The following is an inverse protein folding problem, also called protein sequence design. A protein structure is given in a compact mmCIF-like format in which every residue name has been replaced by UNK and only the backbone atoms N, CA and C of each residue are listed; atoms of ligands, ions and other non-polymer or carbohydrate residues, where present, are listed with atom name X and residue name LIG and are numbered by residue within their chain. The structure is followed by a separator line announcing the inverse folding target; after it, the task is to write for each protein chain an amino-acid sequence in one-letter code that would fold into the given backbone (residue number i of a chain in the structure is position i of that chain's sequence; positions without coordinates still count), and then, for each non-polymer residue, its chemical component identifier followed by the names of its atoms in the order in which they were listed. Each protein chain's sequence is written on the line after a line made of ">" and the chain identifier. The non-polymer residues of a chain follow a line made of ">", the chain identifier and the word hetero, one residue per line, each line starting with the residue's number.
data_IF_790976501388
#
_entry.id   IF_790976501388
#
_cell.length_a   1.000
_cell.length_b   1.000
_cell.length_c   1.000
_cell.angle_alpha   90.00
_cell.angle_beta   90.00
_cell.angle_gamma   90.00
#
_symmetry.space_group_name_H-M   'P 1'
#
loop_
_entity.id
_entity.type
_entity.pdbx_description
1 polymer ?
#
# COMPACT_ATOMS: atom_id res chain seq x y z
N UNK A 1 5.85 37.50 70.71
CA UNK A 1 7.05 38.05 70.63
C UNK A 1 8.28 37.43 70.20
N UNK A 2 9.47 38.27 70.62
CA UNK A 2 10.66 37.41 70.33
C UNK A 2 11.41 37.33 68.93
N UNK A 3 12.16 38.44 68.42
CA UNK A 3 13.06 38.03 67.53
C UNK A 3 14.18 37.73 67.86
N UNK A 4 14.89 37.26 67.58
CA UNK A 4 16.88 37.83 66.70
C UNK A 4 17.31 37.18 65.74
N UNK A 5 17.82 37.63 65.35
CA UNK A 5 18.84 37.64 64.33
C UNK A 5 20.09 37.09 64.37
N UNK A 6 21.14 36.87 63.79
CA UNK A 6 21.62 37.11 62.13
C UNK A 6 22.20 36.20 61.54
N UNK A 7 22.56 36.09 59.92
CA UNK A 7 23.64 36.57 59.37
C UNK A 7 24.55 35.28 59.00
N UNK A 8 25.40 34.77 58.22
CA UNK A 8 25.91 35.33 57.09
C UNK A 8 26.11 34.09 55.84
N UNK A 9 26.23 34.63 54.64
CA UNK A 9 27.17 34.29 53.83
C UNK A 9 27.55 33.09 53.40
N UNK A 10 27.59 32.53 52.00
CA UNK A 10 27.88 32.84 51.04
C UNK A 10 28.00 31.76 49.51
N UNK A 11 27.50 31.75 48.15
CA UNK A 11 27.75 32.91 47.18
C UNK A 11 27.37 32.64 46.09
N UNK A 12 26.76 33.44 44.39
CA UNK A 12 26.85 32.90 43.36
C UNK A 12 27.58 32.57 42.47
N UNK A 13 27.35 32.27 41.47
CA UNK A 13 27.35 32.95 40.25
C UNK A 13 25.80 32.98 39.30
N UNK A 14 25.18 33.68 38.56
CA UNK A 14 24.23 33.50 37.74
C UNK A 14 23.89 33.34 36.30
N UNK A 15 23.22 32.67 35.58
CA UNK A 15 23.22 32.59 34.18
C UNK A 15 22.10 33.66 33.58
N UNK A 16 23.00 34.16 32.61
CA UNK A 16 21.79 35.43 32.69
C UNK A 16 20.82 34.89 31.51
N UNK A 17 19.62 35.43 31.95
CA UNK A 17 18.70 35.56 30.66
C UNK A 17 18.19 36.60 29.89
N UNK A 18 18.65 36.70 28.56
CA UNK A 18 18.68 37.40 27.48
C UNK A 18 17.56 37.19 25.82
N UNK A 19 16.75 38.32 26.12
CA UNK A 19 15.60 38.29 24.94
C UNK A 19 15.85 37.81 23.73
N UNK A 20 14.62 38.31 22.85
CA UNK A 20 14.57 38.03 21.76
C UNK A 20 15.29 38.72 20.65
N UNK A 21 15.49 38.76 19.57
CA UNK A 21 14.67 39.35 18.62
C UNK A 21 13.97 39.24 17.48
N UNK A 22 12.62 39.74 17.05
CA UNK A 22 12.28 39.46 15.92
C UNK A 22 12.88 39.82 14.49
N UNK A 23 12.27 38.74 13.96
CA UNK A 23 13.47 39.32 12.14
C UNK A 23 12.57 38.55 11.13
N UNK A 24 12.37 38.86 10.17
CA UNK A 24 12.17 37.95 8.88
C UNK A 24 12.71 37.33 8.35
N UNK A 25 13.11 35.77 8.21
CA UNK A 25 14.11 34.57 7.50
C UNK A 25 13.63 35.13 5.71
N UNK A 26 13.56 36.49 5.13
CA UNK A 26 13.50 36.36 3.87
C UNK A 26 14.88 35.93 2.96
N UNK A 27 14.33 34.50 2.54
CA UNK A 27 15.50 33.93 2.27
C UNK A 27 15.21 34.45 0.54
N UNK A 28 16.65 35.25 0.27
CA UNK A 28 16.97 35.79 -0.77
C UNK A 28 16.63 34.88 -2.07
N UNK A 29 16.67 35.27 -3.26
CA UNK A 29 16.23 34.34 -4.37
C UNK A 29 17.72 33.70 -4.61
N UNK A 30 18.88 34.46 -4.95
CA UNK A 30 20.47 34.50 -4.67
C UNK A 30 20.69 32.51 -4.40
N UNK A 31 20.48 32.62 -3.42
CA UNK A 31 20.57 30.77 -3.16
C UNK A 31 19.71 29.83 -3.93
N UNK A 32 18.59 29.88 -4.76
CA UNK A 32 18.23 29.28 -5.68
C UNK A 32 18.80 29.68 -7.33
N UNK A 33 19.42 31.09 -7.50
CA UNK A 33 20.21 31.14 -8.87
C UNK A 33 21.35 30.51 -8.49
N UNK A 34 22.19 30.49 -7.77
CA UNK A 34 23.58 29.85 -7.17
C UNK A 34 23.61 28.21 -7.76
N UNK A 35 22.61 27.83 -7.48
CA UNK A 35 22.41 26.31 -7.85
C UNK A 35 22.04 26.07 -9.67
N UNK A 36 21.80 27.10 -10.42
CA UNK A 36 21.86 27.63 -12.13
C UNK A 36 23.01 27.69 -12.72
N UNK A 37 24.22 28.52 -12.03
CA UNK A 37 25.10 28.61 -12.20
C UNK A 37 26.59 27.81 -12.72
N UNK A 38 26.30 26.26 -11.74
CA UNK A 38 27.25 25.47 -12.04
C UNK A 38 27.05 24.29 -12.96
N UNK A 39 27.13 25.30 -14.10
CA UNK A 39 26.60 24.38 -15.85
C UNK A 39 27.29 23.36 -16.03
N UNK A 40 26.77 22.53 -15.91
CA UNK A 40 26.93 20.51 -16.52
C UNK A 40 27.34 19.83 -15.87
N UNK A 41 27.21 19.66 -14.24
CA UNK A 41 27.19 18.41 -13.60
C UNK A 41 26.19 18.31 -12.79
N UNK A 42 24.81 17.56 -13.76
CA UNK A 42 24.39 17.13 -12.16
C UNK A 42 24.46 16.03 -10.99
N UNK A 43 23.74 16.45 -9.46
CA UNK A 43 24.03 15.79 -8.42
C UNK A 43 23.11 14.48 -8.83
N UNK A 44 24.00 12.95 -8.61
CA UNK A 44 22.99 11.88 -7.97
C UNK A 44 21.74 12.38 -7.29
N UNK A 45 20.82 11.21 -7.39
CA UNK A 45 19.40 11.48 -6.88
C UNK A 45 19.27 10.96 -5.02
N UNK A 46 18.77 11.72 -4.58
CA UNK A 46 18.48 11.46 -3.23
C UNK A 46 17.54 10.68 -3.14
N UNK A 47 17.56 9.27 -2.70
CA UNK A 47 16.02 8.76 -2.52
C UNK A 47 16.07 8.32 -0.58
N UNK A 48 15.05 9.08 -0.04
CA UNK A 48 14.52 8.75 1.48
C UNK A 48 13.33 7.93 1.27
N UNK A 49 13.75 6.64 2.27
CA UNK A 49 12.64 5.59 2.62
C UNK A 49 11.58 5.77 3.66
N UNK A 50 10.67 5.95 3.36
CA UNK A 50 9.82 6.01 4.73
C UNK A 50 9.48 4.24 4.71
N UNK A 51 8.25 4.46 5.71
CA UNK A 51 7.81 2.99 5.94
C UNK A 51 7.20 1.80 4.75
N UNK A 52 8.15 1.24 5.21
CA UNK A 52 8.05 -0.64 4.40
C UNK A 52 6.68 -1.07 4.77
N UNK A 53 6.62 -2.21 3.84
CA UNK A 53 5.95 -3.65 4.38
C UNK A 53 7.26 -4.34 5.24
N UNK A 54 6.56 -5.26 5.92
CA UNK A 54 7.29 -5.88 7.24
C UNK A 54 8.49 -6.61 6.56
N UNK A 55 9.50 -6.60 5.55
CA UNK A 55 10.33 -7.38 4.65
C UNK A 55 11.25 -7.10 4.47
N UNK A 56 12.61 -7.43 4.07
CA UNK A 56 14.06 -6.81 4.08
C UNK A 56 14.20 -5.73 2.46
N UNK A 57 12.70 -5.92 1.83
CA UNK A 57 12.75 -5.44 0.60
C UNK A 57 13.50 -3.75 -0.01
N UNK A 58 12.60 -3.30 1.28
CA UNK A 58 13.51 -2.20 1.51
C UNK A 58 14.75 -1.65 1.28
N UNK A 59 15.33 -2.19 2.75
CA UNK A 59 17.04 -2.24 2.76
C UNK A 59 18.04 -2.61 1.34
N UNK A 60 16.96 -4.24 0.98
CA UNK A 60 17.38 -4.63 -0.23
C UNK A 60 18.15 -3.47 -1.55
N UNK A 61 16.62 -2.76 -1.28
CA UNK A 61 16.59 -1.90 -2.62
C UNK A 61 17.37 -0.82 -2.53
N UNK A 62 17.29 -0.32 -1.29
CA UNK A 62 18.47 1.17 -0.88
C UNK A 62 19.41 0.46 -1.18
N UNK A 63 20.18 -0.30 -0.44
CA UNK A 63 21.56 -1.01 -0.65
C UNK A 63 22.07 -1.10 -2.89
N UNK A 64 20.87 -1.25 -3.34
CA UNK A 64 21.01 -1.77 -4.57
C UNK A 64 20.98 0.15 -5.29
N UNK A 65 20.66 0.81 -4.99
CA UNK A 65 20.11 2.29 -5.00
C UNK A 65 21.72 2.97 -5.02
N UNK A 66 22.57 2.37 -3.93
CA UNK A 66 23.61 3.10 -3.29
C UNK A 66 24.90 2.25 -4.25
N UNK A 67 24.82 1.53 -4.64
CA UNK A 67 25.81 0.60 -5.64
C UNK A 67 25.49 1.02 -6.59
N UNK A 68 24.59 1.77 -7.00
CA UNK A 68 24.53 2.40 -8.34
C UNK A 68 25.10 4.05 -8.17
N UNK A 69 25.33 4.55 -6.94
CA UNK A 69 25.71 6.04 -7.40
C UNK A 69 24.87 7.06 -6.58
N UNK A 70 23.72 6.60 -6.05
CA UNK A 70 22.40 7.58 -5.72
C UNK A 70 23.08 7.67 -4.13
N UNK A 71 22.63 8.35 -3.63
CA UNK A 71 22.00 8.98 -2.48
C UNK A 71 20.82 7.92 -1.66
N UNK A 72 21.12 7.70 -0.32
CA UNK A 72 20.30 7.09 -0.16
C UNK A 72 19.68 7.04 1.49
N UNK A 73 18.91 7.77 1.80
CA UNK A 73 18.48 8.38 3.46
C UNK A 73 17.59 7.57 3.63
N UNK A 74 16.92 7.26 4.97
CA UNK A 74 15.65 6.13 5.92
C UNK A 74 15.71 6.78 6.75
N UNK A 75 13.89 7.21 7.03
CA UNK A 75 13.34 7.74 8.32
C UNK A 75 12.64 6.64 8.89
N UNK A 76 13.66 5.99 10.02
CA UNK A 76 12.66 4.93 10.71
C UNK A 76 11.18 5.90 11.46
N UNK A 77 9.95 5.19 11.21
CA UNK A 77 9.15 5.60 12.24
C UNK A 77 8.57 4.51 13.85
N UNK A 78 9.27 3.08 13.85
CA UNK A 78 9.41 2.15 14.81
C UNK A 78 10.10 1.22 15.29
N UNK A 79 10.04 0.38 15.81
CA UNK A 79 11.21 -0.40 15.97
C UNK A 79 11.12 -1.54 15.29
N UNK A 80 10.33 -1.65 14.60
CA UNK A 80 10.04 -2.66 13.66
C UNK A 80 10.82 -2.15 12.18
N UNK A 81 10.26 -0.83 11.94
CA UNK A 81 11.16 0.03 10.73
C UNK A 81 12.45 -0.04 10.82
N UNK A 82 13.01 -0.37 12.21
CA UNK A 82 14.54 -0.20 12.70
C UNK A 82 14.78 -1.72 12.42
N UNK A 83 14.36 -2.31 12.89
CA UNK A 83 14.62 -4.10 12.76
C UNK A 83 15.24 -4.58 11.17
N UNK A 84 13.78 -3.76 10.20
CA UNK A 84 14.16 -4.36 9.29
C UNK A 84 15.19 -3.66 8.11
N UNK A 85 15.48 -2.48 8.26
CA UNK A 85 17.09 -1.81 8.04
C UNK A 85 18.44 -1.72 8.18
N UNK A 86 19.07 -2.30 7.37
CA UNK A 86 20.38 -2.89 7.91
C UNK A 86 21.66 -1.49 7.37
N UNK A 87 21.22 -0.44 7.20
CA UNK A 87 21.91 0.83 7.00
C UNK A 87 22.12 2.19 8.08
N UNK A 88 22.90 3.02 7.77
CA UNK A 88 22.65 4.39 8.22
C UNK A 88 21.27 4.60 8.27
N UNK A 89 20.60 5.26 9.41
CA UNK A 89 18.91 5.64 9.25
C UNK A 89 18.84 6.87 10.24
N UNK A 90 17.99 7.66 10.09
CA UNK A 90 17.32 8.66 11.03
C UNK A 90 16.31 8.01 11.57
N UNK A 91 16.03 8.82 12.60
CA UNK A 91 15.20 7.97 13.75
C UNK A 91 14.12 9.25 14.18
N UNK A 92 12.94 8.99 13.44
CA UNK A 92 11.43 10.05 13.72
C UNK A 92 11.46 9.47 15.31
N UNK A 93 11.28 9.97 16.32
CA UNK A 93 10.98 9.81 17.73
C UNK A 93 9.81 10.84 18.09
N UNK A 94 9.67 12.02 17.23
CA UNK A 94 8.70 12.67 17.63
C UNK A 94 6.60 12.41 17.51
N UNK A 95 6.26 13.51 17.60
CA UNK A 95 4.50 13.11 17.35
C UNK A 95 4.35 13.52 16.01
N UNK A 96 2.84 12.93 15.54
CA UNK A 96 2.28 13.04 14.52
C UNK A 96 2.13 14.66 14.10
N UNK A 97 1.74 15.37 15.11
CA UNK A 97 1.53 16.96 14.80
C UNK A 97 3.15 17.76 14.52
N UNK A 98 4.34 16.98 15.20
CA UNK A 98 5.54 18.05 14.41
C UNK A 98 6.10 17.07 13.26
N UNK A 99 5.52 16.03 12.50
CA UNK A 99 5.88 15.74 11.41
C UNK A 99 5.93 16.45 10.05
N UNK A 100 4.98 17.12 9.67
CA UNK A 100 5.53 18.37 8.36
C UNK A 100 6.99 18.73 8.41
N UNK A 101 6.84 19.92 9.26
CA UNK A 101 7.77 20.97 9.82
C UNK A 101 9.32 19.87 9.96
N UNK A 102 9.41 18.76 10.56
CA UNK A 102 10.35 17.83 10.59
C UNK A 102 10.92 17.57 9.05
N UNK A 103 9.47 17.26 8.34
CA UNK A 103 9.81 16.22 7.25
C UNK A 103 10.47 17.89 5.94
N UNK A 104 9.80 18.57 5.92
CA UNK A 104 9.92 20.02 5.39
C UNK A 104 12.08 20.17 5.73
N UNK A 105 12.15 20.60 6.66
CA UNK A 105 13.72 21.18 6.95
C UNK A 105 14.38 19.69 6.96
N UNK A 106 13.96 18.29 6.65
CA UNK A 106 14.91 17.59 6.43
C UNK A 106 15.18 17.33 5.31
N UNK A 107 13.69 17.38 4.03
CA UNK A 107 13.77 17.66 2.51
C UNK A 107 15.07 18.81 2.00
N UNK A 108 15.01 19.74 2.92
CA UNK A 108 15.40 21.09 2.67
C UNK A 108 17.45 20.78 2.96
N UNK A 109 17.51 19.93 4.15
CA UNK A 109 18.76 20.01 4.88
C UNK A 109 19.86 18.81 3.92
N UNK A 110 18.85 17.99 3.57
CA UNK A 110 19.55 16.44 3.01
C UNK A 110 19.44 16.57 1.48
N UNK A 111 18.90 17.58 0.86
CA UNK A 111 18.68 17.59 -0.67
C UNK A 111 18.09 16.07 -1.57
N UNK A 112 16.68 16.16 -0.63
CA UNK A 112 15.90 14.89 -0.78
C UNK A 112 15.45 15.17 -2.01
N UNK A 113 15.48 14.21 -3.49
CA UNK A 113 14.91 14.64 -4.64
C UNK A 113 13.67 13.29 -5.11
N UNK A 114 13.52 12.39 -4.19
CA UNK A 114 12.95 11.20 -4.44
C UNK A 114 12.06 10.14 -2.87
N UNK A 115 11.14 10.44 -3.28
CA UNK A 115 9.94 9.97 -1.59
C UNK A 115 10.12 8.65 -2.04
N UNK A 116 10.21 7.41 -1.26
CA UNK A 116 10.14 5.83 -1.29
C UNK A 116 9.35 5.37 -0.71
N UNK A 117 7.75 5.06 -0.44
CA UNK A 117 6.84 4.66 0.51
C UNK A 117 6.20 3.01 0.33
N UNK A 118 5.83 2.74 1.30
CA UNK A 118 4.86 1.71 1.18
C UNK A 118 3.21 2.13 1.03
N UNK A 119 2.61 2.36 0.56
CA UNK A 119 1.25 2.66 0.95
C UNK A 119 1.11 3.99 0.96
N UNK A 120 0.34 5.14 0.13
CA UNK A 120 0.53 6.69 0.10
C UNK A 120 -0.86 6.89 1.31
N UNK A 121 -1.38 6.17 1.62
CA UNK A 121 -2.56 6.95 2.84
C UNK A 121 -2.19 6.55 4.14
N UNK A 122 -1.30 6.29 4.74
CA UNK A 122 -0.89 6.33 5.77
C UNK A 122 -0.69 7.24 6.44
N UNK A 123 -0.51 7.65 7.40
CA UNK A 123 -0.80 9.08 8.43
C UNK A 123 0.78 9.76 7.58
N UNK A 124 2.50 9.66 8.22
CA UNK A 124 3.29 9.99 7.82
C UNK A 124 3.48 10.00 6.15
N UNK A 125 2.70 9.13 5.77
CA UNK A 125 2.83 9.68 3.76
C UNK A 125 2.41 10.15 3.25
N UNK A 126 0.90 10.21 3.54
CA UNK A 126 -0.04 11.55 3.64
C UNK A 126 0.17 12.64 3.43
N UNK A 127 1.45 13.30 4.95
CA UNK A 127 1.88 14.14 4.81
C UNK A 127 3.01 13.96 3.86
N UNK A 128 3.47 12.99 3.41
CA UNK A 128 5.06 12.99 2.54
C UNK A 128 4.65 13.27 1.28
N UNK A 129 3.31 13.17 0.46
CA UNK A 129 2.74 13.65 -0.19
C UNK A 129 3.01 14.99 -0.58
N UNK A 130 2.00 15.72 0.34
CA UNK A 130 1.82 16.97 0.42
C UNK A 130 3.01 17.83 0.56
N UNK A 131 4.38 17.34 1.16
CA UNK A 131 5.71 18.01 1.11
C UNK A 131 6.23 17.53 0.08
N UNK A 132 6.32 16.69 -0.86
CA UNK A 132 7.20 16.37 -1.92
C UNK A 132 5.98 17.07 -3.11
N UNK A 133 4.68 17.36 -2.95
CA UNK A 133 3.90 18.23 -3.92
C UNK A 133 4.33 19.54 -3.50
N UNK A 134 5.02 19.97 -2.84
CA UNK A 134 5.56 21.47 -2.06
C UNK A 134 7.04 21.29 -3.05
N UNK A 135 7.81 20.67 -2.93
CA UNK A 135 9.08 20.90 -3.62
C UNK A 135 9.32 19.67 -4.68
N UNK A 136 8.21 19.66 -5.34
CA UNK A 136 8.35 18.94 -7.05
C UNK A 136 9.14 17.53 -6.78
N UNK A 137 9.47 16.95 -5.22
CA UNK A 137 9.75 15.41 -5.54
C UNK A 137 8.91 14.71 -5.96
N UNK A 138 9.85 13.96 -6.50
CA UNK A 138 8.92 12.40 -7.12
C UNK A 138 8.70 11.56 -5.86
N UNK A 139 7.33 10.63 -5.47
CA UNK A 139 6.89 9.78 -4.54
C UNK A 139 6.89 8.38 -5.87
N UNK A 140 7.94 7.83 -5.31
CA UNK A 140 7.50 6.49 -5.58
C UNK A 140 6.72 5.25 -4.72
N UNK A 141 5.68 4.83 -5.22
CA UNK A 141 5.07 4.00 -4.09
C UNK A 141 4.81 2.46 -4.27
N UNK A 142 5.31 1.92 -3.46
CA UNK A 142 4.87 0.30 -3.37
C UNK A 142 4.13 -0.02 -2.90
N UNK A 143 3.42 -1.00 -3.26
CA UNK A 143 2.02 -2.06 -2.59
C UNK A 143 2.07 -3.21 -3.15
N UNK A 144 1.39 -4.22 -2.53
CA UNK A 144 1.10 -5.61 -3.28
C UNK A 144 0.66 -5.22 -5.01
N UNK A 145 0.89 -6.34 -5.76
CA UNK A 145 0.63 -6.17 -7.09
C UNK A 145 -0.88 -5.90 -7.47
N UNK A 146 -1.23 -5.29 -8.49
CA UNK A 146 -2.19 -5.22 -8.31
C UNK A 146 -3.29 -6.72 -9.66
N UNK A 147 -2.12 -7.06 -10.11
CA UNK A 147 -1.97 -8.47 -10.67
C UNK A 147 -1.45 -9.25 -9.97
N UNK A 148 -1.65 -10.47 -9.86
CA UNK A 148 -1.12 -11.69 -8.14
C UNK A 148 -0.70 -12.63 -9.15
N UNK A 149 0.11 -13.41 -8.75
CA UNK A 149 0.39 -13.26 -7.88
C UNK A 149 2.24 -12.96 -8.22
N UNK A 150 2.64 -12.95 -9.46
CA UNK A 150 3.82 -12.89 -9.84
C UNK A 150 4.71 -11.36 -9.80
N UNK A 151 3.98 -10.50 -9.21
CA UNK A 151 4.16 -8.94 -9.75
C UNK A 151 3.73 -8.15 -7.91
N UNK A 152 5.02 -7.19 -8.13
CA UNK A 152 4.47 -6.25 -7.26
C UNK A 152 3.85 -4.45 -7.49
N UNK A 153 3.41 -3.55 -7.13
CA UNK A 153 3.02 -2.33 -7.65
C UNK A 153 4.19 -1.31 -7.46
N UNK A 154 4.82 -0.66 -7.56
CA UNK A 154 5.47 0.52 -8.08
C UNK A 154 5.20 1.69 -8.91
N UNK A 155 4.53 2.40 -8.49
CA UNK A 155 3.73 3.87 -8.91
C UNK A 155 4.68 5.11 -9.07
N UNK A 156 4.59 6.06 -9.82
CA UNK A 156 4.80 7.38 -9.31
C UNK A 156 3.75 7.80 -9.08
N UNK A 157 3.82 9.10 -7.73
CA UNK A 157 2.67 10.21 -7.25
C UNK A 157 1.69 9.76 -6.68
N UNK A 158 1.54 7.51 -6.80
CA UNK A 158 0.54 7.46 -5.97
C UNK A 158 -0.34 6.49 -6.50
N UNK A 159 -1.15 5.76 -6.04
CA UNK A 159 -1.16 4.37 -6.03
C UNK A 159 -2.89 4.14 -5.78
N UNK A 160 -3.54 3.03 -6.38
CA UNK A 160 -5.17 2.89 -5.98
C UNK A 160 -5.83 3.93 -6.28
N UNK A 161 -7.03 4.90 -5.46
CA UNK A 161 -7.23 5.78 -5.72
C UNK A 161 -6.31 7.11 -6.47
N UNK A 162 -5.63 7.38 -5.92
CA UNK A 162 -4.09 8.16 -6.40
C UNK A 162 -3.38 7.66 -7.86
N UNK A 163 -3.72 6.48 -8.08
CA UNK A 163 -3.27 6.22 -9.41
C UNK A 163 -3.05 6.50 -10.65
N UNK A 164 -1.96 7.71 -11.12
CA UNK A 164 -2.17 7.87 -13.04
C UNK A 164 -2.92 7.41 -13.76
N UNK A 165 -3.03 6.12 -13.98
CA UNK A 165 -3.73 5.22 -15.16
C UNK A 165 -4.85 5.64 -15.41
N UNK A 166 -4.79 5.37 -16.76
CA UNK A 166 -5.90 5.71 -17.44
C UNK A 166 -7.30 5.42 -16.96
N UNK A 167 -8.33 6.63 -17.01
CA UNK A 167 -9.34 6.41 -16.16
C UNK A 167 -10.99 6.27 -18.07
N UNK A 168 -10.31 6.29 -19.11
CA UNK A 168 -11.46 6.18 -20.18
C UNK A 168 -10.84 5.20 -21.10
N UNK A 169 -12.00 4.55 -21.77
CA UNK A 169 -11.60 3.29 -22.77
C UNK A 169 -10.25 3.61 -23.71
N UNK A 170 -10.67 5.08 -24.44
CA UNK A 170 -9.88 5.92 -25.05
C UNK A 170 -8.39 5.84 -24.97
N UNK A 171 -8.28 6.55 -23.86
CA UNK A 171 -7.13 7.04 -23.12
C UNK A 171 -6.43 5.45 -22.75
N UNK A 172 -6.61 4.19 -22.32
CA UNK A 172 -6.25 2.95 -22.31
C UNK A 172 -5.99 2.88 -23.39
N UNK A 173 -6.78 2.35 -24.55
CA UNK A 173 -6.35 1.84 -26.04
C UNK A 173 -5.49 3.07 -26.46
N UNK A 174 -5.27 4.07 -26.74
CA UNK A 174 -4.21 5.05 -27.34
C UNK A 174 -3.07 4.65 -26.58
N UNK A 175 -2.98 4.49 -25.20
CA UNK A 175 -1.57 4.28 -24.57
C UNK A 175 -1.22 2.70 -24.87
N UNK A 176 -1.68 1.82 -24.82
CA UNK A 176 -1.72 0.39 -24.91
C UNK A 176 -1.18 0.15 -26.41
N UNK A 177 -1.62 0.64 -27.25
CA UNK A 177 -1.12 0.82 -29.15
C UNK A 177 0.33 1.04 -28.74
N UNK A 178 0.49 2.07 -27.58
CA UNK A 178 2.34 2.30 -28.02
C UNK A 178 3.28 1.45 -26.84
N UNK A 179 2.72 0.51 -26.56
CA UNK A 179 3.07 -0.39 -25.65
C UNK A 179 3.92 -1.68 -26.02
N UNK A 180 5.01 -2.03 -25.78
CA UNK A 180 5.55 -3.32 -26.60
C UNK A 180 4.86 -4.86 -25.73
N UNK A 181 4.65 -5.92 -26.23
CA UNK A 181 4.25 -6.92 -25.83
C UNK A 181 5.19 -7.44 -24.54
N UNK A 182 4.15 -7.68 -23.09
CA UNK A 182 4.23 -8.37 -22.17
C UNK A 182 5.21 -9.42 -22.29
N UNK A 183 6.32 -8.77 -21.32
CA UNK A 183 7.30 -10.19 -21.67
C UNK A 183 7.18 -11.33 -20.63
N UNK A 184 7.89 -12.26 -21.18
CA UNK A 184 7.73 -13.70 -19.83
C UNK A 184 7.80 -13.61 -18.48
N UNK A 185 6.95 -13.81 -18.02
CA UNK A 185 6.49 -13.83 -16.64
C UNK A 185 7.49 -14.88 -16.10
N UNK A 186 8.30 -14.28 -14.86
CA UNK A 186 8.63 -15.58 -14.13
C UNK A 186 7.93 -15.52 -12.94
N UNK A 187 7.73 -16.83 -12.51
CA UNK A 187 6.63 -17.28 -11.41
C UNK A 187 7.96 -16.62 -10.46
N UNK A 188 6.72 -16.54 -9.28
CA UNK A 188 7.10 -15.75 -8.27
C UNK A 188 6.43 -16.43 -6.65
N UNK A 189 6.69 -17.73 -6.54
CA UNK A 189 5.95 -18.66 -5.11
C UNK A 189 6.10 -17.67 -3.77
N UNK A 190 4.85 -17.86 -3.56
CA UNK A 190 3.88 -16.91 -3.04
C UNK A 190 4.50 -17.38 -1.22
N UNK A 191 5.51 -16.97 -0.70
CA UNK A 191 5.95 -17.85 0.66
C UNK A 191 5.70 -16.98 2.09
N UNK A 192 3.77 -17.74 2.05
CA UNK A 192 3.14 -17.05 3.33
C UNK A 192 3.75 -17.45 4.60
N UNK A 193 5.12 -18.73 4.66
CA UNK A 193 5.90 -18.97 5.87
C UNK A 193 6.39 -17.42 6.14
N UNK A 194 7.40 -17.48 5.43
CA UNK A 194 8.29 -16.17 5.58
C UNK A 194 7.79 -14.83 5.62
N UNK A 195 6.01 -14.34 4.72
CA UNK A 195 5.42 -13.36 5.25
C UNK A 195 4.71 -13.35 6.54
N UNK A 196 4.73 -14.09 7.19
CA UNK A 196 3.77 -14.65 8.55
C UNK A 196 4.88 -14.25 9.68
N UNK A 197 6.19 -14.81 8.94
CA UNK A 197 7.88 -14.68 9.79
C UNK A 197 7.90 -13.56 9.71
N UNK A 198 8.24 -12.46 8.92
CA UNK A 198 8.81 -10.72 8.94
C UNK A 198 7.62 -10.14 9.58
N UNK A 199 6.30 -10.51 9.28
CA UNK A 199 4.85 -9.94 9.95
C UNK A 199 5.35 -9.99 11.53
N UNK A 200 5.55 -10.93 11.72
CA UNK A 200 5.60 -11.41 13.32
C UNK A 200 7.25 -11.10 13.84
N UNK A 201 8.13 -10.99 13.32
CA UNK A 201 9.42 -10.05 13.71
C UNK A 201 9.47 -8.58 14.00
N UNK A 202 8.55 -8.01 13.09
CA UNK A 202 8.35 -6.70 12.55
C UNK A 202 7.02 -6.21 13.99
N UNK A 203 6.52 -6.96 14.27
CA UNK A 203 5.39 -6.78 15.25
C UNK A 203 5.86 -6.98 16.76
N UNK A 204 6.56 -7.79 17.02
CA UNK A 204 7.31 -7.91 17.73
C UNK A 204 8.03 -7.39 18.72
N UNK A 205 8.91 -6.88 17.58
CA UNK A 205 10.08 -5.59 18.01
C UNK A 205 9.24 -4.35 18.19
N UNK A 206 7.73 -4.06 17.86
CA UNK A 206 7.83 -3.38 18.21
C UNK A 206 6.34 -3.12 19.84
N UNK A 207 6.09 -4.40 19.64
CA UNK A 207 5.68 -4.93 21.35
C UNK A 207 6.71 -4.26 22.75
N UNK A 208 8.10 -5.42 22.00
CA UNK A 208 9.15 -5.50 23.09
C UNK A 208 10.06 -4.27 23.33
N UNK A 209 10.12 -3.21 21.92
CA UNK A 209 10.65 -1.84 21.73
C UNK A 209 10.09 -0.74 22.09
N UNK A 210 9.17 -0.72 22.37
CA UNK A 210 8.11 0.83 22.34
C UNK A 210 8.95 2.26 23.02
N UNK A 211 9.80 1.84 23.44
CA UNK A 211 10.68 3.04 24.31
C UNK A 211 11.48 3.36 22.88
N UNK A 212 12.03 3.27 22.20
CA UNK A 212 12.75 3.09 20.84
C UNK A 212 12.11 4.44 20.09
N UNK A 213 10.79 4.20 20.13
CA UNK A 213 9.92 5.26 19.38
C UNK A 213 8.65 5.82 20.34
N UNK A 214 8.53 6.48 21.04
CA UNK A 214 7.41 6.70 22.38
C UNK A 214 6.60 7.09 21.71
N UNK A 215 6.33 7.75 20.62
CA UNK A 215 5.28 8.92 19.96
C UNK A 215 4.81 7.90 18.91
N UNK A 216 5.31 7.01 18.76
CA UNK A 216 4.21 6.03 17.60
C UNK A 216 3.26 5.04 17.65
N UNK A 217 2.25 5.57 17.02
CA UNK A 217 1.07 4.80 16.08
C UNK A 217 0.99 4.44 15.37
N UNK A 218 0.34 3.01 15.78
CA UNK A 218 0.02 1.90 14.57
C UNK A 218 -0.59 3.16 13.47
N UNK A 219 -0.62 2.07 12.17
CA UNK A 219 -2.10 2.70 11.13
C UNK A 219 -2.96 1.64 11.33
N UNK A 220 -2.75 0.54 11.97
CA UNK A 220 -3.98 -0.42 12.22
C UNK A 220 -4.44 -0.07 13.06
N UNK A 221 -6.27 -0.23 12.98
CA UNK A 221 -7.26 0.06 13.79
C UNK A 221 -6.74 -0.38 15.10
N UNK A 222 -6.75 -1.82 15.34
CA UNK A 222 -6.78 -2.99 16.20
C UNK A 222 -4.92 -3.04 16.74
N UNK A 223 -5.33 -3.13 18.20
CA UNK A 223 -3.87 -3.44 18.92
C UNK A 223 -3.31 -4.84 18.20
N UNK A 224 -2.05 -5.23 17.89
CA UNK A 224 -1.27 -5.96 17.32
C UNK A 224 -1.65 -7.49 17.74
N UNK A 225 -1.51 -6.95 19.14
CA UNK A 225 -1.29 -8.65 20.05
C UNK A 225 -3.15 -9.16 20.20
N UNK A 226 -3.94 -8.03 19.66
CA UNK A 226 -5.40 -9.21 19.53
C UNK A 226 -5.68 -9.62 18.58
N UNK A 227 -4.74 -8.92 17.54
CA UNK A 227 -4.78 -9.36 16.18
C UNK A 227 -3.87 -11.20 15.97
N UNK A 228 -3.04 -11.47 16.37
CA UNK A 228 -2.65 -12.90 17.06
C UNK A 228 -3.73 -13.55 17.97
N UNK A 229 -4.21 -13.03 18.70
CA UNK A 229 -5.20 -13.59 19.87
C UNK A 229 -6.36 -13.90 18.39
N UNK A 230 -6.65 -13.66 17.80
CA UNK A 230 -7.92 -13.61 16.23
C UNK A 230 -7.12 -14.56 15.98
N UNK A 231 -5.78 -14.85 15.36
CA UNK A 231 -4.73 -15.50 14.36
C UNK A 231 -4.62 -17.00 14.74
N UNK A 232 -4.64 -17.03 16.33
CA UNK A 232 -4.43 -18.28 17.29
C UNK A 232 -5.69 -19.00 16.81
N UNK A 233 -6.72 -18.63 17.30
CA UNK A 233 -8.58 -18.90 17.06
C UNK A 233 -8.86 -19.09 15.92
N UNK A 234 -7.93 -18.62 14.42
CA UNK A 234 -8.90 -19.16 13.31
C UNK A 234 -7.98 -20.45 12.86
N UNK A 235 -6.40 -20.04 13.43
CA UNK A 235 -5.64 -21.46 13.56
C UNK A 235 -6.42 -23.06 13.85
N UNK A 236 -6.76 -22.64 14.94
CA UNK A 236 -7.65 -23.50 15.78
C UNK A 236 -8.49 -23.91 15.26
N UNK A 237 -9.41 -23.21 14.33
CA UNK A 237 -10.65 -24.32 13.36
C UNK A 237 -10.54 -23.62 11.79
N UNK A 238 -9.34 -23.91 11.29
CA UNK A 238 -9.16 -23.82 10.34
C UNK A 238 -9.55 -25.03 9.36
N UNK A 239 -9.52 -26.58 10.12
CA UNK A 239 -9.96 -27.29 9.28
C UNK A 239 -11.21 -27.67 9.32
N UNK A 240 -11.75 -27.08 10.20
CA UNK A 240 -13.46 -27.23 9.85
C UNK A 240 -13.97 -25.85 9.21
N UNK A 241 -13.06 -25.12 9.00
CA UNK A 241 -13.77 -23.92 8.18
C UNK A 241 -13.43 -24.13 6.62
N UNK A 242 -12.43 -25.10 6.45
CA UNK A 242 -11.96 -25.48 5.38
C UNK A 242 -13.36 -26.92 4.17
N UNK A 243 -13.01 -27.20 5.04
CA UNK A 243 -14.36 -28.65 5.10
C UNK A 243 -16.01 -27.62 4.72
N UNK A 244 -16.07 -26.65 5.87
CA UNK A 244 -17.52 -25.82 5.00
C UNK A 244 -17.18 -25.42 4.15
N UNK A 245 -16.33 -24.41 3.79
CA UNK A 245 -15.95 -23.74 2.65
C UNK A 245 -15.76 -24.87 1.30
N UNK A 246 -14.81 -26.18 1.31
CA UNK A 246 -15.01 -27.25 0.37
C UNK A 246 -16.80 -27.65 0.15
N UNK A 247 -17.85 -27.89 1.08
CA UNK A 247 -18.83 -28.19 1.23
C UNK A 247 -19.78 -27.17 0.34
N UNK A 248 -19.52 -26.00 0.20
CA UNK A 248 -20.19 -24.83 -0.29
C UNK A 248 -20.24 -24.33 -1.32
N UNK A 249 -18.73 -25.25 -1.94
CA UNK A 249 -17.95 -24.87 -3.17
C UNK A 249 -18.66 -25.62 -4.14
N UNK A 250 -18.56 -27.09 -3.57
CA UNK A 250 -19.34 -28.19 -4.16
C UNK A 250 -21.10 -28.15 -4.50
N UNK A 251 -21.53 -27.54 -3.34
CA UNK A 251 -23.05 -27.10 -3.34
C UNK A 251 -23.41 -26.46 -4.75
N UNK A 252 -22.58 -25.36 -4.64
CA UNK A 252 -22.75 -24.26 -5.41
C UNK A 252 -22.32 -24.73 -7.18
N UNK A 253 -21.26 -25.63 -6.80
CA UNK A 253 -21.05 -26.05 -8.88
C UNK A 253 -21.89 -27.34 -9.15
N UNK A 254 -21.80 -28.02 -8.07
CA UNK A 254 -22.99 -28.93 -8.35
C UNK A 254 -24.39 -29.03 -8.53
N UNK A 255 -25.24 -27.84 -8.24
CA UNK A 255 -26.34 -27.57 -8.05
C UNK A 255 -26.91 -26.60 -9.06
N UNK A 256 -25.53 -26.27 -9.83
CA UNK A 256 -25.51 -25.14 -10.83
C UNK A 256 -26.40 -23.48 -10.39
N UNK A 257 -26.32 -23.02 -9.12
CA UNK A 257 -26.96 -22.35 -8.30
C UNK A 257 -26.66 -20.86 -8.75
N UNK A 258 -27.38 -19.84 -9.31
CA UNK A 258 -27.40 -18.59 -9.97
C UNK A 258 -27.07 -17.99 -8.52
N UNK A 259 -25.78 -17.11 -8.41
CA UNK A 259 -25.02 -16.01 -7.50
C UNK A 259 -24.41 -15.02 -8.00
N UNK A 260 -24.70 -13.93 -7.48
CA UNK A 260 -23.12 -12.64 -7.05
C UNK A 260 -22.32 -12.74 -6.30
N UNK A 261 -21.22 -12.72 -6.34
CA UNK A 261 -20.07 -12.80 -5.39
C UNK A 261 -20.01 -11.75 -4.60
N UNK A 262 -19.79 -11.57 -3.34
CA UNK A 262 -19.21 -10.38 -2.87
C UNK A 262 -18.32 -10.62 -1.50
N UNK A 263 -16.86 -10.59 -2.42
CA UNK A 263 -15.69 -10.73 -1.32
C UNK A 263 -15.37 -9.52 -0.73
N UNK A 264 -15.23 -9.81 0.77
CA UNK A 264 -14.99 -8.83 1.54
C UNK A 264 -13.04 -8.60 1.68
N UNK A 265 -12.72 -7.23 1.85
CA UNK A 265 -11.74 -6.47 2.10
C UNK A 265 -11.68 -6.28 3.48
N UNK A 266 -10.36 -5.85 3.98
CA UNK A 266 -9.90 -6.00 5.66
C UNK A 266 -10.41 -4.55 5.72
N UNK A 267 -10.92 -4.46 6.72
CA UNK A 267 -11.82 -3.15 7.42
C UNK A 267 -10.69 -2.49 7.60
N UNK A 268 -9.30 -2.84 7.67
CA UNK A 268 -8.14 -2.04 8.55
C UNK A 268 -7.35 -1.75 6.80
N UNK A 269 -8.10 -1.86 6.08
CA UNK A 269 -7.75 -1.36 4.76
C UNK A 269 -7.68 0.38 4.26
N UNK A 270 -6.95 0.75 3.81
CA UNK A 270 -6.84 1.88 3.76
C UNK A 270 -7.94 2.43 2.42
N UNK A 271 -7.59 1.88 1.60
CA UNK A 271 -8.66 2.02 0.34
C UNK A 271 -9.99 1.43 0.58
N UNK A 272 -10.59 1.04 1.98
CA UNK A 272 -12.03 0.87 2.18
C UNK A 272 -12.08 2.50 3.12
N UNK A 273 -10.91 3.03 3.62
CA UNK A 273 -11.00 4.46 4.62
C UNK A 273 -11.06 5.55 3.93
N UNK A 274 -10.27 5.53 2.68
CA UNK A 274 -10.27 6.83 1.70
C UNK A 274 -10.41 6.66 0.59
N UNK A 275 -10.33 5.39 -0.41
CA UNK A 275 -11.31 5.58 -1.48
C UNK A 275 -12.90 5.18 -1.99
N UNK A 276 -13.49 5.12 -1.15
CA UNK A 276 -14.55 4.34 -1.13
C UNK A 276 -15.64 5.54 0.00
N UNK A 277 -17.02 5.66 -0.61
CA UNK A 277 -18.09 6.08 0.25
C UNK A 277 -18.63 5.41 1.31
N UNK A 278 -17.99 4.95 2.13
CA UNK A 278 -18.54 3.72 2.97
C UNK A 278 -17.76 3.93 4.18
N UNK A 279 -17.85 3.64 5.58
CA UNK A 279 -17.24 4.45 6.49
C UNK A 279 -16.43 2.94 7.47
N UNK A 280 -16.75 1.88 6.74
CA UNK A 280 -16.10 0.73 7.24
C UNK A 280 -17.24 -0.52 5.90
N UNK A 281 -16.69 -2.22 6.35
CA UNK A 281 -16.97 -2.45 5.99
C UNK A 281 -18.60 -2.99 5.52
N UNK A 282 -18.43 -2.98 7.72
CA UNK A 282 -20.32 -3.20 7.72
C UNK A 282 -21.28 -2.46 6.98
N UNK A 283 -20.97 -1.05 6.35
CA UNK A 283 -22.16 -0.23 5.80
C UNK A 283 -22.30 -0.21 4.50
N UNK A 284 -20.62 -0.69 4.08
CA UNK A 284 -20.69 -1.72 2.40
C UNK A 284 -21.77 -3.11 2.24
N UNK A 285 -21.20 -3.91 3.23
CA UNK A 285 -21.86 -5.18 3.51
C UNK A 285 -23.49 -4.80 3.31
N UNK A 286 -23.94 -3.98 4.49
CA UNK A 286 -25.68 -3.66 4.56
C UNK A 286 -25.81 -3.17 3.76
N UNK A 287 -25.54 -1.96 3.11
CA UNK A 287 -25.86 -1.55 1.55
C UNK A 287 -26.02 -2.58 0.13
N UNK A 288 -24.93 -3.42 0.34
CA UNK A 288 -25.15 -4.41 -0.94
C UNK A 288 -26.09 -5.48 -1.14
N UNK A 289 -26.07 -5.97 0.64
CA UNK A 289 -27.43 -7.14 1.22
C UNK A 289 -28.64 -6.17 1.04
N UNK A 290 -28.97 -5.01 1.27
CA UNK A 290 -30.40 -4.23 1.40
C UNK A 290 -30.87 -4.15 -0.15
N UNK A 291 -29.97 -3.68 -1.59
CA UNK A 291 -29.89 -3.98 -2.64
C UNK A 291 -30.51 -4.58 -3.32
N UNK A 292 -29.43 -5.99 -2.83
CA UNK A 292 -29.77 -7.18 -3.47
C UNK A 292 -31.25 -8.16 -2.90
N UNK A 293 -31.42 -7.67 -2.03
CA UNK A 293 -32.88 -7.84 -1.04
C UNK A 293 -33.69 -6.93 -2.21
N UNK A 294 -34.05 -5.79 -2.50
CA UNK A 294 -34.97 -5.05 -3.12
C UNK A 294 -34.78 -5.58 -4.66
N UNK A 295 -33.76 -6.04 -5.20
CA UNK A 295 -33.79 -5.66 -6.88
C UNK A 295 -33.95 -7.37 -7.69
N UNK A 296 -33.04 -8.31 -6.09
CA UNK A 296 -32.51 -9.68 -7.29
C UNK A 296 -33.53 -10.36 -7.17
N UNK A 297 -33.63 -11.29 -7.90
CA UNK A 297 -35.19 -12.10 -8.30
C UNK A 297 -34.61 -13.13 -7.81
N UNK A 298 -35.66 -13.95 -7.36
CA UNK A 298 -35.49 -15.82 -6.83
C UNK A 298 -35.29 -16.15 -8.29
N UNK A 299 -34.28 -17.60 -8.19
CA UNK A 299 -33.84 -18.13 -7.21
C UNK A 299 -32.47 -17.63 -6.57
N UNK A 300 -32.18 -16.37 -7.40
CA UNK A 300 -30.59 -16.13 -7.40
C UNK A 300 -29.81 -16.04 -5.41
N UNK A 301 -28.74 -16.74 -5.34
CA UNK A 301 -28.33 -15.67 -4.33
C UNK A 301 -27.35 -14.75 -4.10
N UNK A 302 -26.42 -14.11 -2.95
CA UNK A 302 -25.50 -13.72 -2.27
C UNK A 302 -24.77 -14.41 -1.64
N UNK A 303 -23.45 -14.61 -2.08
CA UNK A 303 -22.19 -15.28 -1.70
C UNK A 303 -21.22 -14.05 -0.78
N UNK A 304 -21.44 -14.24 0.51
CA UNK A 304 -20.49 -13.36 0.83
C UNK A 304 -19.54 -14.16 1.38
N UNK A 305 -17.91 -13.61 0.71
CA UNK A 305 -16.65 -14.37 1.12
C UNK A 305 -15.86 -13.73 1.72
N UNK A 306 -15.56 -14.54 2.89
CA UNK A 306 -14.56 -13.76 4.27
C UNK A 306 -13.04 -13.57 3.55
N UNK A 307 -12.61 -12.20 3.97
CA UNK A 307 -10.97 -11.91 3.46
C UNK A 307 -10.20 -12.94 4.22
N UNK A 308 -9.40 -13.86 3.08
CA UNK A 308 -7.90 -14.87 3.93
C UNK A 308 -7.52 -14.08 4.91
N UNK A 309 -6.84 -13.18 5.11
CA UNK A 309 -6.26 -12.04 6.10
C UNK A 309 -7.05 -11.37 7.19
N UNK A 310 -8.53 -11.88 7.36
CA UNK A 310 -9.10 -11.81 8.47
C UNK A 310 -8.93 -12.30 9.58
N UNK A 311 -8.47 -11.69 10.43
CA UNK A 311 -8.01 -11.93 12.03
C UNK A 311 -9.31 -12.78 12.89
N UNK A 312 -10.61 -12.69 12.22
CA UNK A 312 -11.55 -13.38 12.95
C UNK A 312 -11.92 -12.63 14.33
N UNK A 313 -11.56 -11.33 14.13
CA UNK A 313 -11.99 -10.42 15.73
C UNK A 313 -13.19 -10.04 15.70
N UNK A 314 -13.59 -9.15 14.31
CA UNK A 314 -15.11 -8.70 14.06
C UNK A 314 -15.64 -10.00 13.15
N UNK A 315 -16.84 -10.70 14.07
CA UNK A 315 -17.53 -11.36 13.24
C UNK A 315 -18.43 -11.48 11.95
N UNK A 316 -17.80 -11.16 11.26
CA UNK A 316 -18.18 -10.72 9.84
C UNK A 316 -20.10 -11.54 10.03
N UNK A 317 -19.43 -12.82 9.77
CA UNK A 317 -20.79 -14.04 9.75
C UNK A 317 -21.75 -13.57 10.55
N UNK A 318 -21.65 -12.47 11.85
CA UNK A 318 -22.87 -12.58 12.18
C UNK A 318 -23.65 -10.92 12.29
N UNK A 319 -22.66 -9.99 11.64
CA UNK A 319 -23.40 -8.96 11.01
C UNK A 319 -23.76 -9.24 9.57
N UNK A 320 -23.32 -10.25 8.37
CA UNK A 320 -23.93 -10.77 7.36
C UNK A 320 -25.42 -10.38 7.69
N UNK A 321 -25.44 -12.04 8.55
CA UNK A 321 -26.95 -12.56 8.77
C UNK A 321 -27.80 -11.52 9.77
N UNK A 322 -27.28 -10.70 10.61
CA UNK A 322 -28.38 -10.09 11.29
C UNK A 322 -29.04 -9.00 9.98
N UNK A 323 -28.08 -8.55 8.64
CA UNK A 323 -27.91 -7.47 7.71
C UNK A 323 -29.31 -8.55 6.68
N UNK A 324 -28.91 -9.27 6.43
CA UNK A 324 -29.77 -10.38 5.83
C UNK A 324 -31.19 -10.67 6.18
N UNK A 325 -31.58 -10.70 7.92
CA UNK A 325 -32.49 -10.60 8.31
C UNK A 325 -33.37 -9.22 8.90
N UNK A 326 -32.80 -8.33 8.84
CA UNK A 326 -33.52 -6.73 8.56
C UNK A 326 -33.87 -6.52 7.32
N UNK A 327 -33.37 -7.12 6.02
CA UNK A 327 -33.92 -7.07 5.07
C UNK A 327 -34.58 -8.22 4.00
N UNK A 328 -35.11 -9.18 4.93
CA UNK A 328 -35.90 -10.46 4.17
C UNK A 328 -35.05 -11.05 3.39
N UNK A 329 -34.19 -11.17 3.66
CA UNK A 329 -33.04 -12.36 2.26
C UNK A 329 -31.99 -12.99 2.91
N UNK A 330 -32.40 -13.60 3.94
CA UNK A 330 -32.16 -14.56 4.83
C UNK A 330 -31.65 -16.16 4.15
N UNK A 331 -32.67 -16.71 3.84
CA UNK A 331 -32.83 -18.01 3.11
C UNK A 331 -32.10 -17.65 1.61
N UNK A 332 -31.42 -16.61 0.73
CA UNK A 332 -30.83 -16.31 -0.32
C UNK A 332 -29.49 -15.81 -0.23
N UNK A 333 -29.03 -15.85 1.41
CA UNK A 333 -27.90 -15.10 1.50
C UNK A 333 -26.65 -16.36 2.04
N UNK A 334 -25.30 -16.60 1.88
CA UNK A 334 -24.43 -17.80 2.26
C UNK A 334 -23.26 -17.11 2.77
N UNK A 335 -22.69 -17.20 3.29
CA UNK A 335 -21.26 -17.06 3.84
C UNK A 335 -20.51 -17.97 4.25
N UNK A 336 -19.06 -17.47 3.57
CA UNK A 336 -17.72 -18.60 3.95
C UNK A 336 -16.76 -17.69 3.83
N UNK A 337 -15.84 -19.05 4.69
CA UNK A 337 -14.80 -18.27 5.24
C UNK A 337 -13.41 -19.39 4.47
N UNK A 338 -12.76 -19.04 3.32
CA UNK A 338 -12.33 -19.81 2.36
C UNK A 338 -12.80 -19.84 1.14
N UNK A 339 -12.81 -21.47 0.51
CA UNK A 339 -13.24 -21.79 -0.55
C UNK A 339 -11.47 -20.90 -1.97
N UNK A 340 -11.75 -22.11 -3.00
CA UNK A 340 -10.90 -21.00 -3.96
C UNK A 340 -11.59 -19.73 -4.89
N UNK A 341 -10.71 -19.03 -4.59
CA UNK A 341 -11.44 -17.50 -5.52
C UNK A 341 -11.50 -17.21 -6.92
N UNK A 342 -10.42 -18.03 -7.83
CA UNK A 342 -11.10 -18.33 -9.31
C UNK A 342 -12.36 -19.12 -9.42
N UNK A 343 -12.23 -20.02 -8.34
CA UNK A 343 -13.88 -21.17 -8.99
C UNK A 343 -15.09 -20.25 -8.68
N UNK A 344 -15.05 -19.81 -7.47
CA UNK A 344 -16.16 -18.67 -7.13
C UNK A 344 -16.67 -17.26 -8.15
N UNK A 345 -15.19 -16.85 -8.77
CA UNK A 345 -15.84 -16.04 -9.73
C UNK A 345 -16.08 -16.86 -10.80
N UNK A 346 -15.68 -17.93 -11.76
CA UNK A 346 -16.26 -18.15 -12.99
C UNK A 346 -16.81 -18.93 -12.65
N UNK A 347 -17.85 -19.28 -11.77
CA UNK A 347 -19.25 -19.98 -11.09
C UNK A 347 -20.48 -18.54 -10.65
N UNK A 348 -19.82 -17.10 -10.31
CA UNK A 348 -20.79 -16.32 -10.39
C UNK A 348 -21.52 -15.31 -11.68
N UNK A 349 -22.81 -14.65 -11.64
CA UNK A 349 -23.18 -13.91 -12.37
C UNK A 349 -22.79 -13.06 -12.87
N UNK A 350 -22.03 -12.43 -11.35
CA UNK A 350 -21.16 -11.20 -11.10
C UNK A 350 -20.68 -10.72 -9.95
N UNK A 351 -20.14 -9.97 -9.89
CA UNK A 351 -18.74 -9.78 -8.54
C UNK A 351 -19.10 -8.14 -8.28
N UNK A 352 -19.48 -8.01 -6.86
CA UNK A 352 -19.49 -6.69 -6.02
C UNK A 352 -18.54 -6.87 -5.21
N UNK A 353 -18.02 -5.36 -5.61
CA UNK A 353 -16.71 -4.63 -5.06
C UNK A 353 -16.60 -3.69 -4.82
N UNK A 354 -15.85 -3.07 -3.23
CA UNK A 354 -15.33 -1.67 -3.31
C UNK A 354 -14.22 -1.27 -4.66
N UNK A 355 -12.81 -1.74 -4.00
CA UNK A 355 -11.97 -1.85 -4.94
C UNK A 355 -10.73 -2.39 -5.18
N UNK A 356 -11.16 -3.82 -4.31
CA UNK A 356 -10.05 -4.45 -4.46
C UNK A 356 -9.25 -5.23 -5.80
N UNK A 357 -8.14 -5.65 -5.78
CA UNK A 357 -7.46 -6.17 -6.49
C UNK A 357 -8.31 -7.22 -6.98
N UNK A 358 -9.20 -8.07 -6.59
CA UNK A 358 -10.03 -9.13 -6.85
C UNK A 358 -10.89 -8.56 -7.65
N UNK A 359 -11.11 -7.17 -8.20
CA UNK A 359 -11.85 -6.63 -9.59
C UNK A 359 -10.84 -6.94 -10.83
N UNK A 360 -9.66 -6.77 -10.46
CA UNK A 360 -8.83 -7.23 -11.74
C UNK A 360 -9.02 -9.06 -12.49
N UNK A 361 -8.83 -9.50 -11.75
CA UNK A 361 -9.04 -11.18 -11.56
C UNK A 361 -10.74 -11.38 -12.38
N UNK A 362 -11.52 -10.97 -11.67
CA UNK A 362 -13.07 -10.77 -12.01
C UNK A 362 -13.24 -10.49 -13.81
N UNK A 363 -12.38 -9.07 -13.85
CA UNK A 363 -12.46 -8.58 -15.28
C UNK A 363 -11.57 -9.72 -16.22
N UNK A 364 -10.52 -10.43 -15.89
CA UNK A 364 -9.56 -11.16 -16.36
C UNK A 364 -9.84 -12.34 -16.83
N UNK A 365 -11.25 -13.00 -16.23
CA UNK A 365 -12.50 -13.80 -16.05
C UNK A 365 -13.71 -13.74 -17.07
N UNK A 366 -13.68 -12.72 -17.44
CA UNK A 366 -14.68 -11.79 -18.21
C UNK A 366 -15.88 -11.78 -17.63
N UNK A 367 -15.81 -11.85 -15.81
CA UNK A 367 -17.15 -11.58 -15.10
C UNK A 367 -17.42 -10.47 -15.35
N UNK A 368 -18.91 -9.47 -14.94
CA UNK A 368 -19.22 -8.60 -14.46
C UNK A 368 -19.38 -8.33 -13.16
N UNK A 369 -18.22 -6.63 -12.95
CA UNK A 369 -17.70 -6.67 -12.14
C UNK A 369 -18.23 -5.11 -11.70
N UNK A 370 -19.28 -5.01 -10.46
CA UNK A 370 -19.40 -3.84 -9.87
C UNK A 370 -18.97 -3.11 -8.79
N UNK A 371 -17.79 -2.07 -8.88
CA UNK A 371 -16.98 -1.32 -8.25
C UNK A 371 -17.52 -0.38 -7.65
N UNK A 372 -17.58 0.06 -6.24
CA UNK A 372 -18.39 1.26 -5.81
C UNK A 372 -18.03 1.76 -5.23
N UNK A 373 -16.69 1.67 -5.40
CA UNK A 373 -15.45 2.54 -4.94
C UNK A 373 -14.62 3.23 -5.95
N UNK A 374 -13.44 4.15 -5.54
CA UNK A 374 -12.32 4.29 -6.07
C UNK A 374 -11.65 3.26 -6.57
N UNK A 375 -11.45 2.67 -8.14
CA UNK A 375 -10.48 1.30 -8.03
C UNK A 375 -10.21 1.94 -9.65
N UNK A 376 -8.59 1.41 -9.72
CA UNK A 376 -7.66 1.57 -11.04
C UNK A 376 -9.25 1.26 -12.48
N UNK A 377 -9.51 0.12 -12.36
CA UNK A 377 -10.10 -0.48 -13.31
C UNK A 377 -11.47 -0.13 -13.54
N UNK A 378 -12.03 1.41 -12.46
CA UNK A 378 -13.91 1.24 -12.27
C UNK A 378 -13.85 2.12 -14.05
N UNK A 379 -14.56 1.93 -15.19
CA UNK A 379 -14.63 2.55 -15.86
C UNK A 379 -15.56 2.13 -16.87
N UNK A 380 -16.20 3.03 -18.03
CA UNK A 380 -16.99 2.34 -19.35
C UNK A 380 -15.95 1.42 -19.97
N UNK A 381 -16.70 -0.08 -20.65
CA UNK A 381 -16.27 -0.76 -20.67
C UNK A 381 -15.43 -1.94 -20.31
N UNK A 382 -14.86 -1.90 -18.81
CA UNK A 382 -14.31 -2.63 -17.77
C UNK A 382 -15.62 -2.92 -16.63
N UNK A 383 -15.99 -2.35 -15.93
CA UNK A 383 -17.06 -2.62 -15.09
C UNK A 383 -18.29 -1.82 -15.45
N UNK A 384 -19.52 -2.50 -14.97
CA UNK A 384 -20.62 -1.80 -14.76
C UNK A 384 -20.70 -0.79 -14.03
N UNK A 385 -21.48 0.35 -14.92
CA UNK A 385 -21.27 1.70 -14.59
C UNK A 385 -23.11 2.57 -14.21
N UNK A 386 -23.47 1.03 -14.36
CA UNK A 386 -24.99 1.55 -13.66
C UNK A 386 -25.35 1.78 -12.44
N UNK A 387 -26.27 1.52 -11.69
CA UNK A 387 -26.74 1.22 -10.46
C UNK A 387 -26.17 -0.41 -9.69
N UNK A 388 -26.14 0.23 -8.30
CA UNK A 388 -26.21 -1.33 -7.45
C UNK A 388 -27.15 -2.26 -7.76
N UNK A 389 -28.56 -1.48 -8.27
CA UNK A 389 -29.76 -2.40 -8.38
C UNK A 389 -29.78 -2.90 -9.62
N UNK A 390 -29.60 -1.87 -10.67
CA UNK A 390 -29.54 -2.75 -12.17
C UNK A 390 -28.54 -3.49 -12.05
N UNK A 391 -27.43 -3.79 -12.11
CA UNK A 391 -26.08 -5.25 -12.09
C UNK A 391 -26.95 -6.00 -11.41
N UNK A 392 -28.03 -6.34 -10.44
CA UNK A 392 -28.49 -6.77 -10.11
C UNK A 392 -29.78 -8.13 -11.29
N UNK A 393 -30.03 -7.47 -12.28
CA UNK A 393 -31.10 -7.86 -13.28
C UNK A 393 -30.26 -7.90 -14.24
N UNK A 394 -29.32 -6.97 -15.01
CA UNK A 394 -28.68 -6.47 -16.10
C UNK A 394 -27.29 -6.41 -16.22
N UNK A 395 -26.33 -7.57 -15.31
CA UNK A 395 -25.29 -7.10 -15.59
C UNK A 395 -24.27 -7.12 -16.53
N UNK A 396 -23.86 -5.65 -17.03
CA UNK A 396 -22.77 -5.69 -17.90
C UNK A 396 -21.48 -6.15 -17.64
N UNK A 397 -21.28 -7.19 -19.05
CA UNK A 397 -19.95 -7.87 -18.92
C UNK A 397 -18.72 -7.33 -19.63
N UNK A 398 -17.32 -7.13 -19.32
CA UNK A 398 -16.69 -6.53 -19.90
C UNK A 398 -16.20 -6.42 -21.06
N UNK A 399 -15.22 -5.67 -22.01
CA UNK A 399 -15.25 -5.75 -23.00
C UNK A 399 -13.41 -6.50 -22.95
N UNK A 400 -13.77 -7.87 -23.43
CA UNK A 400 -12.25 -7.97 -23.02
C UNK A 400 -10.92 -7.74 -23.80
N UNK A 401 -11.20 -6.89 -24.89
CA UNK A 401 -10.10 -6.55 -25.49
C UNK A 401 -9.40 -4.99 -24.90
N UNK A 402 -10.85 -4.47 -23.89
CA UNK A 402 -10.20 -3.95 -23.28
C UNK A 402 -9.31 -3.78 -22.27
N UNK A 403 -9.87 -5.00 -21.04
CA UNK A 403 -9.39 -5.79 -20.39
C UNK A 403 -7.87 -5.89 -20.89
N UNK A 404 -7.46 -6.48 -21.74
CA UNK A 404 -6.49 -7.05 -22.29
C UNK A 404 -5.46 -5.95 -22.56
N UNK A 405 -6.35 -4.41 -23.60
CA UNK A 405 -5.13 -3.33 -23.38
C UNK A 405 -4.81 -2.77 -22.16
N UNK A 406 -5.82 -2.72 -21.35
CA UNK A 406 -5.73 -2.10 -19.84
C UNK A 406 -4.77 -3.16 -18.87
N UNK A 407 -5.30 -4.40 -18.96
CA UNK A 407 -4.01 -5.48 -18.08
C UNK A 407 -2.57 -4.94 -18.85
N UNK A 408 -2.28 -5.20 -20.28
CA UNK A 408 -1.22 -4.48 -20.79
C UNK A 408 -0.54 -2.99 -20.39
N UNK A 409 -1.32 -1.85 -20.11
CA UNK A 409 -1.19 -1.06 -19.54
C UNK A 409 -0.93 -0.64 -18.39
N UNK A 410 -1.52 -1.34 -17.38
CA UNK A 410 -0.60 -1.42 -15.79
C UNK A 410 0.30 -2.30 -15.40
N UNK A 411 0.23 -3.55 -16.52
CA UNK A 411 1.85 -4.58 -16.26
C UNK A 411 2.73 -3.16 -16.68
N UNK A 412 3.01 -2.42 -17.37
CA UNK A 412 4.11 -1.34 -18.28
C UNK A 412 3.98 -0.47 -17.19
N UNK A 413 3.05 0.14 -17.24
CA UNK A 413 3.18 1.39 -16.00
C UNK A 413 3.03 1.28 -14.62
N UNK A 414 2.65 0.59 -13.87
CA UNK A 414 2.81 0.18 -12.55
C UNK A 414 3.60 -1.22 -11.55
N UNK A 415 3.69 -2.36 -12.58
CA UNK A 415 4.07 -3.48 -12.04
C UNK A 415 5.73 -3.81 -12.22
N UNK A 416 5.99 -4.30 -11.55
CA UNK A 416 7.40 -5.19 -11.59
C UNK A 416 7.46 -6.45 -10.71
N UNK A 417 8.12 -7.44 -12.07
CA UNK A 417 8.09 -8.78 -11.42
C UNK A 417 8.95 -9.11 -10.47
N UNK A 418 8.22 -9.60 -9.01
CA UNK A 418 8.65 -10.29 -8.00
C UNK A 418 8.30 -10.62 -6.74
N UNK A 419 8.41 -10.16 -5.63
CA UNK A 419 7.50 -10.18 -4.63
C UNK A 419 8.65 -9.64 -3.16
N UNK A 420 7.64 -9.72 -2.28
CA UNK A 420 8.45 -8.79 -0.85
C UNK A 420 8.74 -9.51 0.12
N UNK A 421 8.55 -11.19 -0.34
CA UNK A 421 8.66 -11.67 1.08
C UNK A 421 9.92 -12.97 0.93
N UNK A 422 10.07 -13.53 -0.43
CA UNK A 422 11.22 -14.70 -0.37
C UNK A 422 12.32 -13.57 -0.87
N UNK A 423 13.79 -14.64 -0.58
CA UNK A 423 15.08 -14.06 -1.33
C UNK A 423 15.18 -13.53 -2.50
N UNK A 424 14.57 -14.89 -3.76
CA UNK A 424 14.24 -14.93 -4.92
C UNK A 424 13.19 -13.62 -5.59
N UNK A 425 12.32 -13.61 -4.73
CA UNK A 425 11.14 -12.70 -5.10
C UNK A 425 11.75 -11.11 -4.74
N UNK A 426 12.50 -11.36 -3.69
CA UNK A 426 13.05 -9.81 -3.14
C UNK A 426 13.94 -9.30 -4.75
N UNK A 427 14.83 -10.32 -4.63
CA UNK A 427 15.98 -10.11 -6.03
C UNK A 427 15.55 -9.54 -7.71
N UNK A 428 14.58 -10.30 -7.51
CA UNK A 428 13.86 -10.29 -8.64
C UNK A 428 13.00 -8.60 -8.61
N UNK A 429 12.49 -8.50 -8.01
CA UNK A 429 11.70 -7.02 -7.67
C UNK A 429 12.32 -5.60 -7.33
N UNK A 430 13.41 -6.27 -6.62
CA UNK A 430 14.69 -5.04 -6.40
C UNK A 430 15.84 -4.60 -8.33
N UNK A 431 15.74 -5.99 -9.31
CA UNK A 431 16.28 -5.37 -9.97
C UNK A 431 15.60 -5.28 -10.91
N UNK A 432 14.37 -4.98 -11.07
CA UNK A 432 13.54 -4.74 -11.79
C UNK A 432 13.06 -3.20 -11.59
N UNK A 433 13.19 -2.49 -10.13
CA UNK A 433 12.47 -1.76 -9.37
C UNK A 433 13.51 -0.50 -9.69
N UNK A 434 14.84 -0.34 -9.62
CA UNK A 434 15.83 0.20 -9.39
C UNK A 434 15.84 0.62 -10.65
N UNK A 435 15.73 0.13 -12.23
CA UNK A 435 15.54 0.85 -13.41
C UNK A 435 14.36 1.62 -13.85
N UNK A 436 13.38 0.95 -12.87
CA UNK A 436 12.08 2.08 -13.06
C UNK A 436 11.78 3.29 -12.32
N UNK A 437 12.91 3.19 -11.00
CA UNK A 437 12.83 4.44 -10.23
C UNK A 437 13.85 5.45 -10.83
N UNK A 438 15.33 5.11 -11.85
CA UNK A 438 15.98 5.67 -12.59
C UNK A 438 15.50 6.63 -13.85
N UNK A 439 14.82 5.89 -14.60
CA UNK A 439 13.45 6.12 -15.53
C UNK A 439 13.06 7.56 -15.28
N UNK A 440 12.92 7.90 -14.38
CA UNK A 440 11.92 9.18 -13.76
C UNK A 440 13.51 10.30 -13.54
N UNK A 441 14.07 9.92 -13.48
CA UNK A 441 15.67 11.42 -13.03
C UNK A 441 15.70 11.68 -14.35
N UNK A 442 16.65 12.95 -14.13
CA UNK A 442 16.91 13.45 -15.48
C UNK A 442 18.34 12.55 -15.88
N UNK A 443 18.54 12.41 -16.62
CA UNK A 443 19.98 12.05 -17.08
C UNK A 443 21.34 12.27 -17.21
N UNK A 444 21.30 13.92 -16.58
CA UNK A 444 22.22 14.33 -16.10
C UNK A 444 22.59 13.54 -14.11
N UNK A 445 21.73 13.29 -13.85
CA UNK A 445 21.59 12.43 -12.63
C UNK A 445 21.55 11.40 -12.44
N UNK A 446 21.85 10.39 -13.46
CA UNK A 446 21.84 9.16 -13.95
C UNK A 446 23.30 9.28 -14.23
N UNK A 447 23.84 10.10 -14.98
CA UNK A 447 24.93 9.92 -15.48
C UNK A 447 26.19 10.44 -14.33
N UNK A 448 25.64 11.52 -13.56
CA UNK A 448 26.41 11.55 -12.20
C UNK A 448 26.82 10.31 -11.09
N UNK A 449 25.86 9.67 -11.15
CA UNK A 449 25.96 8.43 -9.73
C UNK A 449 26.38 7.67 -10.69
N UNK A 450 26.25 7.26 -12.09
CA UNK A 450 27.04 6.35 -13.03
C UNK A 450 28.51 7.24 -12.72
N UNK A 451 29.11 8.18 -12.69
CA UNK A 451 30.13 8.42 -12.37
C UNK A 451 31.01 8.06 -11.21
N UNK A 452 29.93 8.21 -9.84
CA UNK A 452 30.42 8.26 -8.81
C UNK A 452 30.81 6.47 -8.66
N UNK A 453 29.97 5.80 -9.19
CA UNK A 453 30.14 4.03 -9.25
C UNK A 453 31.38 3.56 -10.03
N UNK A 454 31.87 4.20 -11.04
CA UNK A 454 33.15 3.87 -11.97
C UNK A 454 33.88 4.86 -11.14
N UNK A 455 34.60 6.02 -10.62
CA UNK A 455 35.50 5.94 -8.99
C UNK A 455 35.47 4.96 -8.17
N UNK A 456 34.22 4.67 -7.44
CA UNK A 456 34.50 3.98 -6.39
C UNK A 456 34.73 2.21 -7.11
N UNK A 457 34.71 2.10 -7.82
CA UNK A 457 34.93 0.72 -8.66
C UNK A 457 36.28 0.78 -8.94
N UNK A 458 37.24 2.09 -9.52
CA UNK A 458 38.51 1.87 -9.71
C UNK A 458 39.42 2.62 -8.45
N UNK A 459 39.02 2.91 -7.58
CA UNK A 459 39.20 3.46 -6.34
C UNK A 459 39.05 1.91 -5.55
N UNK A 460 38.73 0.68 -5.79
CA UNK A 460 38.49 -1.08 -5.23
C UNK A 460 37.20 -0.60 -3.77
N UNK A 461 36.86 0.04 -3.95
CA UNK A 461 36.07 -0.03 -2.58
C UNK A 461 34.57 -0.41 -3.17
N UNK A 462 34.21 -0.62 -3.91
CA UNK A 462 33.24 -1.72 -4.48
C UNK A 462 33.62 -3.33 -4.72
N UNK A 463 33.37 -3.87 -3.85
CA UNK A 463 33.96 -5.84 -4.44
C UNK A 463 33.11 -5.88 -6.02
N UNK A 464 33.83 -6.61 -6.74
CA UNK A 464 33.56 -6.54 -7.86
C UNK A 464 32.52 -8.26 -8.25
N UNK A 465 31.40 -7.49 -9.33
CA UNK A 465 30.62 -8.38 -9.58
C UNK A 465 30.37 -9.13 -10.67
N UNK A 466 30.29 -10.74 -9.95
CA UNK A 466 30.29 -11.73 -10.95
C UNK A 466 28.66 -12.10 -10.82
#
# INVERSE_FOLDING_TARGET
>A
MLQPRPDTASVVPAVRILADPEGPCDATPDVLDGLARDGGRGLPATFLFLQGIASPFFADLGAALKTRGHQVRRINFCSGDWLFWRGASDNYRGSRRAWPAYLDAYVLREGVTDIVLFGDCRPFHAVAREVAKRYGLRVHVFEEGYIRPNWITCELGGVNGYSSLPRSAEAVRALARRLPQPGRVMPSTGDMARRSLWDVSYNLANIFFPYLYPHFRSHRPTHIAMEYAGWIKKFSRRGRTRREAARCSEIYNAVGCDYFLLPLQLDSDYQIRVHSPFLGVEGFMDRVIKSFAETSRAPTRLLVKLHPLDSGLINWRRFARASARRHGVSERLDFIDGGDLPTLIAGARGVVIVNSTVGMLSLEMGRPTHAVGTAIYNMAGLTHQGDLNGFWTDPTPPEMDLVADFRRVVLHRTQVNGGFFSKQAIARAVAGAVPRLEATLPDATVAAARAIRARAEAEGSLAPVY
#
